data_IF_444926440121
#
_entry.id   IF_444926440121
#
_cell.length_a   1.000
_cell.length_b   1.000
_cell.length_c   1.000
_cell.angle_alpha   90.00
_cell.angle_beta   90.00
_cell.angle_gamma   90.00
#
_symmetry.space_group_name_H-M   'P 1'
#
loop_
_entity.id
_entity.type
_entity.pdbx_description
1 polymer ?
#
# COMPACT_ATOMS: atom_id res chain seq x y z
N UNK A 1 26.13 -26.74 54.28
CA UNK A 1 26.82 -25.60 54.42
C UNK A 1 26.73 -24.70 55.66
N UNK A 2 25.84 -23.75 55.43
CA UNK A 2 25.32 -22.89 56.84
C UNK A 2 24.68 -23.13 57.48
N UNK A 3 23.48 -24.89 57.85
CA UNK A 3 22.78 -25.21 58.93
C UNK A 3 24.36 -26.28 59.78
N UNK A 4 25.19 -26.75 59.04
CA UNK A 4 26.33 -27.52 59.63
C UNK A 4 26.97 -27.06 60.03
N UNK A 5 27.63 -25.50 60.25
CA UNK A 5 28.21 -24.54 60.74
C UNK A 5 27.75 -23.84 61.83
N UNK A 6 26.09 -23.79 62.04
CA UNK A 6 25.54 -23.10 63.26
C UNK A 6 25.41 -24.34 64.48
N UNK A 7 25.05 -25.43 63.60
CA UNK A 7 25.25 -26.83 64.38
C UNK A 7 26.71 -26.96 65.68
N UNK A 8 27.61 -26.65 64.47
CA UNK A 8 29.41 -26.92 65.02
C UNK A 8 29.34 -25.77 66.25
N UNK A 9 29.11 -24.73 66.33
CA UNK A 9 29.40 -23.70 67.02
C UNK A 9 27.91 -23.49 67.99
N UNK A 10 27.07 -24.01 68.39
CA UNK A 10 25.87 -24.68 69.24
C UNK A 10 26.88 -25.83 70.06
N UNK A 11 27.36 -27.03 69.64
CA UNK A 11 28.01 -28.14 70.09
C UNK A 11 29.26 -27.76 70.78
N UNK A 12 30.06 -26.78 70.13
CA UNK A 12 31.65 -26.77 70.74
C UNK A 12 31.21 -25.67 72.11
N UNK A 13 29.84 -24.83 72.37
CA UNK A 13 29.89 -23.65 73.21
C UNK A 13 29.03 -24.73 74.56
N UNK A 14 28.26 -26.27 74.12
CA UNK A 14 27.47 -27.08 75.28
C UNK A 14 29.01 -27.84 75.77
N UNK A 15 30.04 -28.09 74.96
CA UNK A 15 31.07 -28.97 75.80
C UNK A 15 31.91 -28.51 76.54
N UNK A 16 31.78 -26.74 76.80
CA UNK A 16 32.30 -26.11 77.81
C UNK A 16 31.72 -25.88 79.17
N UNK A 17 30.46 -26.16 79.19
CA UNK A 17 29.86 -26.16 80.58
C UNK A 17 30.14 -27.41 81.99
N UNK A 18 31.13 -28.05 81.43
CA UNK A 18 31.44 -29.17 82.26
C UNK A 18 31.92 -28.55 83.60
N UNK A 19 31.95 -27.58 84.11
CA UNK A 19 32.21 -26.89 85.59
C UNK A 19 31.51 -25.89 86.04
N UNK A 20 30.26 -26.09 86.17
CA UNK A 20 29.46 -25.24 87.51
C UNK A 20 29.16 -25.55 88.66
N UNK A 21 29.36 -24.79 89.83
CA UNK A 21 29.26 -25.30 90.95
C UNK A 21 27.85 -24.76 91.52
N UNK A 22 27.41 -23.85 90.92
CA UNK A 22 26.11 -22.39 91.15
C UNK A 22 25.07 -22.71 90.65
N UNK A 23 23.85 -23.15 90.96
CA UNK A 23 22.57 -23.42 90.50
C UNK A 23 22.20 -21.98 89.72
N UNK A 24 22.40 -20.43 90.02
CA UNK A 24 21.98 -19.73 89.13
C UNK A 24 22.30 -19.40 87.79
N UNK A 25 23.89 -19.59 87.91
CA UNK A 25 24.56 -19.42 86.61
C UNK A 25 23.88 -20.53 86.04
N UNK A 26 23.77 -21.82 86.24
CA UNK A 26 22.79 -22.84 85.48
C UNK A 26 21.50 -22.97 85.11
N UNK A 27 20.36 -21.84 85.94
CA UNK A 27 19.40 -21.31 85.21
C UNK A 27 19.48 -20.28 84.34
N UNK A 28 20.50 -19.37 84.30
CA UNK A 28 21.00 -18.29 83.57
C UNK A 28 21.53 -18.62 82.51
N UNK A 29 22.25 -20.20 81.87
CA UNK A 29 22.99 -20.76 81.02
C UNK A 29 21.59 -21.40 80.24
N UNK A 30 20.85 -22.02 81.15
CA UNK A 30 19.81 -23.25 80.32
C UNK A 30 18.78 -21.94 79.98
N UNK A 31 18.36 -20.64 80.75
CA UNK A 31 17.11 -19.67 79.79
C UNK A 31 17.91 -19.26 78.58
N UNK A 32 19.40 -18.89 77.92
CA UNK A 32 19.76 -18.07 77.35
C UNK A 32 20.00 -19.63 75.90
N UNK A 33 20.39 -21.26 76.32
CA UNK A 33 20.44 -21.75 75.58
C UNK A 33 18.81 -22.00 74.88
N UNK A 34 17.77 -21.95 75.55
CA UNK A 34 16.31 -21.67 75.32
C UNK A 34 16.40 -20.84 74.54
N UNK A 35 16.70 -19.96 74.73
CA UNK A 35 16.07 -18.58 73.90
C UNK A 35 16.92 -18.74 72.29
N UNK A 36 17.74 -18.78 72.51
CA UNK A 36 18.96 -19.27 71.37
C UNK A 36 18.50 -20.61 70.55
N UNK A 37 17.80 -21.60 71.05
CA UNK A 37 17.13 -22.68 70.37
C UNK A 37 16.07 -21.97 69.58
N UNK A 38 14.81 -21.53 70.73
CA UNK A 38 14.08 -20.72 70.19
C UNK A 38 13.98 -19.55 68.47
N UNK A 39 15.29 -18.77 68.98
CA UNK A 39 15.38 -17.88 67.49
C UNK A 39 15.61 -19.41 66.23
N UNK A 40 16.61 -19.88 66.26
CA UNK A 40 16.98 -20.84 65.44
C UNK A 40 15.25 -21.85 64.46
N UNK A 41 14.40 -21.65 65.59
CA UNK A 41 13.22 -22.31 65.39
C UNK A 41 12.41 -21.34 64.28
N UNK A 42 12.31 -20.03 64.93
CA UNK A 42 11.38 -19.11 64.28
C UNK A 42 12.17 -18.85 63.01
N UNK A 43 13.90 -18.69 63.58
CA UNK A 43 14.08 -18.91 61.68
C UNK A 43 14.01 -19.69 60.59
N UNK A 44 14.50 -20.93 61.11
CA UNK A 44 13.83 -22.26 60.20
C UNK A 44 12.57 -22.36 60.14
N UNK A 45 11.24 -21.88 60.69
CA UNK A 45 10.14 -21.83 60.17
C UNK A 45 9.69 -20.96 59.50
N UNK A 46 10.51 -19.49 59.30
CA UNK A 46 10.21 -18.39 58.57
C UNK A 46 11.03 -19.30 57.44
N UNK A 47 11.71 -19.75 57.31
CA UNK A 47 11.82 -19.85 55.64
C UNK A 47 11.28 -20.59 54.90
N UNK A 48 11.16 -19.95 53.76
CA UNK A 48 9.75 -21.03 52.81
C UNK A 48 10.21 -21.96 52.48
N UNK A 49 9.34 -23.54 52.63
CA UNK A 49 9.29 -25.01 52.35
C UNK A 49 10.13 -24.98 50.84
N UNK A 50 11.47 -25.74 51.10
CA UNK A 50 11.36 -25.96 49.69
C UNK A 50 10.76 -26.31 48.86
N UNK A 51 10.02 -27.43 49.18
CA UNK A 51 8.84 -27.58 47.89
C UNK A 51 7.84 -26.44 48.02
N UNK A 52 7.66 -25.80 48.63
CA UNK A 52 6.85 -24.88 48.05
C UNK A 52 7.31 -24.00 47.14
N UNK A 53 8.38 -23.85 46.66
CA UNK A 53 9.13 -22.91 45.97
C UNK A 53 9.48 -23.84 44.40
N UNK A 54 9.62 -25.05 44.92
CA UNK A 54 9.55 -26.22 43.64
C UNK A 54 8.28 -25.97 43.04
N UNK A 55 7.30 -26.07 43.71
CA UNK A 55 6.02 -26.71 42.88
C UNK A 55 5.64 -25.23 42.50
N UNK A 56 5.74 -23.91 43.30
CA UNK A 56 5.50 -22.38 42.16
C UNK A 56 6.64 -22.33 41.42
N UNK A 57 7.75 -22.58 40.74
CA UNK A 57 8.71 -22.93 40.03
C UNK A 57 8.06 -24.01 39.05
N UNK A 58 7.68 -25.24 38.76
CA UNK A 58 6.78 -25.97 38.25
C UNK A 58 5.66 -25.08 37.55
N UNK A 59 4.75 -24.37 38.63
CA UNK A 59 3.54 -23.33 38.06
C UNK A 59 4.18 -22.60 36.61
N UNK A 60 5.03 -21.94 37.07
CA UNK A 60 5.79 -20.60 36.26
C UNK A 60 6.04 -21.64 35.26
N UNK A 61 6.78 -22.40 35.14
CA UNK A 61 7.59 -22.95 33.78
C UNK A 61 6.24 -23.29 33.31
N UNK A 62 5.01 -23.97 33.59
CA UNK A 62 3.80 -24.64 32.87
C UNK A 62 3.51 -23.47 32.47
N UNK A 63 3.53 -22.16 33.14
CA UNK A 63 2.65 -20.75 32.62
C UNK A 63 3.20 -20.03 30.95
N UNK A 64 4.73 -20.16 31.39
CA UNK A 64 5.82 -20.01 30.76
C UNK A 64 5.69 -20.70 29.59
N UNK A 65 5.60 -21.69 29.51
CA UNK A 65 5.12 -22.46 28.36
C UNK A 65 4.11 -21.99 27.19
N UNK A 66 3.25 -22.49 28.40
CA UNK A 66 1.72 -21.95 27.72
C UNK A 66 1.75 -20.58 26.77
N UNK A 67 2.41 -19.23 27.59
CA UNK A 67 2.57 -18.71 26.87
C UNK A 67 3.17 -18.46 26.02
N UNK A 68 4.65 -18.62 25.80
CA UNK A 68 4.93 -19.50 24.49
C UNK A 68 4.19 -19.55 23.18
N UNK A 69 3.00 -21.17 23.68
CA UNK A 69 2.33 -21.37 22.58
C UNK A 69 1.50 -20.37 22.30
N UNK A 70 0.89 -19.88 23.06
CA UNK A 70 -0.06 -18.48 22.67
C UNK A 70 0.28 -18.06 21.58
N UNK A 71 1.86 -17.20 22.23
CA UNK A 71 2.44 -16.08 21.74
C UNK A 71 3.06 -16.76 20.11
N UNK A 72 3.08 -17.81 20.16
CA UNK A 72 3.14 -18.46 18.18
C UNK A 72 1.91 -18.97 17.98
N UNK A 73 1.07 -19.11 18.02
CA UNK A 73 -0.37 -18.71 17.70
C UNK A 73 -1.20 -17.82 17.25
N UNK A 74 -0.39 -16.38 18.19
CA UNK A 74 -0.99 -14.96 17.61
C UNK A 74 0.57 -14.68 16.48
N UNK A 75 1.23 -14.75 15.94
CA UNK A 75 2.51 -15.05 15.38
C UNK A 75 1.86 -15.27 14.24
N UNK A 76 1.35 -16.32 14.16
CA UNK A 76 1.34 -17.17 13.25
C UNK A 76 -0.13 -16.77 12.39
N UNK A 77 -1.59 -16.14 13.35
CA UNK A 77 -2.32 -15.40 13.09
C UNK A 77 -2.15 -14.17 12.40
N UNK A 78 -1.43 -13.46 12.93
CA UNK A 78 -0.90 -11.92 12.43
C UNK A 78 0.00 -12.50 11.09
N UNK A 79 0.54 -13.27 11.06
CA UNK A 79 1.07 -13.63 9.35
C UNK A 79 0.05 -13.91 8.40
N UNK A 80 -0.66 -15.08 8.55
CA UNK A 80 -1.78 -15.21 7.77
C UNK A 80 -2.62 -13.73 7.32
N UNK A 81 -3.11 -13.28 8.48
CA UNK A 81 -3.90 -11.84 8.27
C UNK A 81 -3.00 -11.13 7.26
N UNK A 82 -1.49 -10.83 7.42
CA UNK A 82 -0.89 -9.87 6.66
C UNK A 82 -0.94 -10.19 5.22
N UNK A 83 -0.64 -11.49 5.00
CA UNK A 83 -1.02 -11.71 3.26
C UNK A 83 -2.10 -12.02 3.34
N UNK A 84 -3.00 -11.95 3.80
CA UNK A 84 -4.40 -11.81 3.14
C UNK A 84 -5.10 -10.06 2.80
N UNK A 85 -4.37 -9.41 3.80
CA UNK A 85 -4.30 -8.00 3.54
C UNK A 85 -3.48 -7.72 2.37
N UNK A 86 -2.24 -8.37 2.01
CA UNK A 86 -1.55 -8.50 1.26
C UNK A 86 -2.29 -8.31 -0.39
N UNK A 87 -3.04 -9.81 -0.06
CA UNK A 87 -3.25 -9.97 -1.14
C UNK A 87 -4.75 -9.06 -2.09
N UNK A 88 -5.42 -8.91 -0.67
CA UNK A 88 -6.82 -8.13 -1.41
C UNK A 88 -6.29 -6.20 -1.68
N UNK A 89 -5.15 -6.03 -1.43
CA UNK A 89 -4.17 -4.77 -1.83
C UNK A 89 -4.25 -5.01 -3.50
N UNK A 90 -3.75 -5.56 -3.66
CA UNK A 90 -3.11 -5.90 -5.06
C UNK A 90 -4.30 -6.51 -5.95
N UNK A 91 -5.60 -6.77 -5.22
CA UNK A 91 -6.61 -7.13 -6.35
C UNK A 91 -7.25 -5.58 -6.54
N UNK A 92 -7.83 -5.04 -5.52
CA UNK A 92 -8.09 -3.66 -5.53
C UNK A 92 -6.96 -3.22 -6.41
N UNK A 93 -6.13 -3.00 -6.39
CA UNK A 93 -5.36 -2.28 -7.42
C UNK A 93 -5.44 -2.46 -8.81
N UNK A 94 -5.22 -3.97 -9.30
CA UNK A 94 -5.43 -4.84 -10.23
C UNK A 94 -6.80 -4.60 -11.09
N UNK A 95 -7.76 -4.48 -9.79
CA UNK A 95 -9.39 -3.91 -10.60
C UNK A 95 -9.37 -2.75 -10.97
N UNK A 96 -9.06 -1.70 -10.02
CA UNK A 96 -8.47 -0.07 -10.61
C UNK A 96 -8.23 -0.11 -11.96
N UNK A 97 -6.94 -0.54 -12.20
CA UNK A 97 -6.23 -0.62 -13.23
C UNK A 97 -6.54 -0.86 -14.47
N UNK A 98 -7.68 -2.30 -14.01
CA UNK A 98 -8.51 -3.01 -15.41
C UNK A 98 -9.47 -1.61 -15.66
N UNK A 99 -9.87 -1.00 -14.75
CA UNK A 99 -10.95 -0.01 -14.86
C UNK A 99 -10.15 1.36 -15.70
N UNK A 100 -9.36 1.56 -15.46
CA UNK A 100 -8.72 2.82 -15.93
C UNK A 100 -8.49 2.91 -17.36
N UNK A 101 -7.70 1.26 -17.84
CA UNK A 101 -7.59 0.67 -18.81
C UNK A 101 -8.47 1.16 -20.10
N UNK A 102 -9.76 1.01 -19.41
CA UNK A 102 -11.15 0.24 -20.56
C UNK A 102 -11.10 2.35 -20.45
N UNK A 103 -11.39 3.26 -19.66
CA UNK A 103 -11.82 4.45 -19.64
C UNK A 103 -10.63 4.82 -20.37
N UNK A 104 -9.50 4.82 -20.77
CA UNK A 104 -8.57 5.57 -21.51
C UNK A 104 -8.82 4.62 -23.19
N UNK A 105 -9.60 3.17 -23.39
CA UNK A 105 -9.66 3.10 -24.63
C UNK A 105 -10.69 3.40 -24.93
N UNK A 106 -11.67 3.88 -23.76
CA UNK A 106 -12.87 4.53 -25.13
C UNK A 106 -12.50 6.53 -25.10
N UNK A 107 -11.93 6.65 -24.46
CA UNK A 107 -11.29 8.42 -24.70
C UNK A 107 -10.16 8.18 -26.00
N UNK A 108 -9.59 7.46 -26.15
CA UNK A 108 -8.85 7.19 -27.26
C UNK A 108 -9.84 7.01 -28.37
N UNK A 109 -10.56 5.72 -28.81
CA UNK A 109 -11.23 5.38 -29.51
C UNK A 109 -12.64 6.89 -29.96
N UNK A 110 -13.23 7.69 -28.77
CA UNK A 110 -13.91 8.70 -29.02
C UNK A 110 -12.74 9.84 -29.90
N UNK A 111 -11.48 10.20 -29.64
CA UNK A 111 -10.95 11.02 -30.31
C UNK A 111 -10.40 10.62 -31.60
N UNK A 112 -10.44 9.16 -32.08
CA UNK A 112 -10.32 8.79 -33.40
C UNK A 112 -11.36 9.32 -34.25
N UNK A 113 -12.20 8.40 -33.40
CA UNK A 113 -14.10 9.39 -34.64
C UNK A 113 -14.00 10.78 -34.70
N UNK A 114 -14.10 11.47 -33.49
CA UNK A 114 -13.75 13.11 -33.99
C UNK A 114 -12.77 13.28 -34.79
N UNK A 115 -11.61 12.90 -34.75
CA UNK A 115 -10.18 12.97 -35.60
C UNK A 115 -10.71 12.34 -37.19
N UNK A 116 -11.50 11.35 -37.40
CA UNK A 116 -11.60 10.84 -38.53
C UNK A 116 -12.77 11.79 -39.03
N UNK A 117 -13.86 12.47 -38.52
CA UNK A 117 -15.17 12.80 -39.04
C UNK A 117 -14.91 14.69 -39.41
N UNK A 118 -13.70 15.23 -38.09
CA UNK A 118 -12.82 16.49 -38.81
C UNK A 118 -12.26 16.34 -40.01
N UNK A 119 -11.16 15.18 -40.13
CA UNK A 119 -10.33 15.24 -41.31
C UNK A 119 -11.30 14.73 -43.14
N UNK A 120 -12.76 13.81 -42.41
CA UNK A 120 -13.66 13.38 -44.11
C UNK A 120 -14.30 14.53 -43.99
N UNK A 121 -14.74 15.13 -43.20
CA UNK A 121 -15.72 16.35 -43.96
C UNK A 121 -15.25 17.71 -43.92
N UNK A 122 -13.81 18.19 -43.62
CA UNK A 122 -12.92 18.79 -44.61
C UNK A 122 -12.12 18.70 -45.70
N UNK A 123 -11.96 16.80 -46.20
CA UNK A 123 -11.41 16.84 -47.66
C UNK A 123 -12.31 17.18 -48.01
N UNK A 124 -13.71 15.96 -47.97
CA UNK A 124 -14.94 16.27 -49.29
C UNK A 124 -15.58 17.46 -49.21
N UNK A 125 -15.35 18.57 -47.97
CA UNK A 125 -15.94 20.32 -48.63
C UNK A 125 -14.66 20.70 -49.23
N UNK A 126 -13.10 20.32 -48.90
CA UNK A 126 -12.36 20.53 -50.11
C UNK A 126 -12.06 20.00 -51.58
N UNK A 127 -12.76 19.35 -51.86
CA UNK A 127 -12.69 18.16 -53.04
C UNK A 127 -13.80 18.99 -53.95
N UNK A 128 -15.18 19.22 -53.20
CA UNK A 128 -16.25 19.38 -53.69
C UNK A 128 -16.02 21.45 -54.20
N UNK A 129 -15.09 22.08 -53.53
CA UNK A 129 -14.78 23.19 -53.67
C UNK A 129 -14.02 23.17 -54.92
N UNK A 130 -12.83 22.61 -55.04
CA UNK A 130 -11.99 22.52 -55.94
C UNK A 130 -12.69 22.12 -57.65
N UNK A 131 -13.74 20.96 -57.19
CA UNK A 131 -14.53 20.71 -58.67
C UNK A 131 -15.63 21.57 -59.24
N UNK A 132 -16.30 22.55 -57.80
CA UNK A 132 -17.09 23.57 -58.29
C UNK A 132 -16.66 24.66 -58.98
N UNK A 133 -15.40 24.84 -58.35
CA UNK A 133 -14.13 26.29 -58.92
C UNK A 133 -13.73 25.53 -60.40
N UNK A 134 -13.33 24.42 -60.75
CA UNK A 134 -13.02 24.18 -62.08
C UNK A 134 -14.26 23.83 -62.81
N UNK A 135 -15.46 23.94 -62.74
CA UNK A 135 -16.74 23.84 -63.44
C UNK A 135 -17.22 24.63 -63.64
N UNK A 136 -16.80 26.53 -62.70
CA UNK A 136 -16.88 27.25 -63.24
C UNK A 136 -16.04 27.86 -64.13
N UNK A 137 -15.06 27.56 -64.10
CA UNK A 137 -14.26 28.36 -65.22
C UNK A 137 -14.31 27.52 -66.56
N UNK A 138 -14.52 26.55 -66.40
CA UNK A 138 -15.12 25.74 -67.29
C UNK A 138 -16.39 25.72 -68.23
N UNK A 139 -17.41 26.14 -67.27
CA UNK A 139 -18.39 26.40 -68.20
C UNK A 139 -19.29 27.20 -68.06
N UNK A 140 -19.05 28.25 -66.54
CA UNK A 140 -19.09 29.32 -66.12
C UNK A 140 -20.83 29.63 -65.97
N UNK A 141 -21.11 28.32 -65.54
CA UNK A 141 -22.62 28.10 -64.97
C UNK A 141 -22.67 28.24 -63.65
N UNK A 142 -24.30 29.12 -63.42
CA UNK A 142 -24.43 29.55 -62.28
C UNK A 142 -24.73 28.49 -61.33
N UNK A 143 -24.58 27.29 -61.82
CA UNK A 143 -25.20 25.96 -60.57
C UNK A 143 -23.71 25.74 -59.96
N UNK A 144 -22.69 25.89 -61.16
CA UNK A 144 -21.16 25.48 -60.14
C UNK A 144 -20.39 27.10 -59.04
N UNK A 145 -20.78 28.15 -60.08
CA UNK A 145 -20.74 29.00 -58.84
C UNK A 145 -21.97 28.82 -57.41
N UNK A 146 -23.28 28.58 -57.64
CA UNK A 146 -23.84 27.85 -56.61
C UNK A 146 -23.49 27.25 -55.52
N UNK A 147 -22.40 26.04 -55.93
CA UNK A 147 -21.92 25.08 -55.41
C UNK A 147 -20.63 25.17 -54.75
N UNK A 148 -19.68 26.76 -55.62
CA UNK A 148 -18.32 26.88 -55.51
C UNK A 148 -19.15 27.78 -53.96
N UNK A 149 -20.05 28.64 -54.16
CA UNK A 149 -20.36 29.46 -52.92
C UNK A 149 -20.77 28.57 -51.35
N UNK A 150 -21.39 27.15 -51.74
CA UNK A 150 -21.99 26.96 -50.66
C UNK A 150 -20.71 25.72 -50.28
N UNK A 151 -19.54 25.11 -50.99
CA UNK A 151 -18.64 24.71 -50.49
C UNK A 151 -17.44 25.68 -49.61
N UNK A 152 -17.26 27.11 -49.85
CA UNK A 152 -16.81 28.26 -49.94
C UNK A 152 -17.32 28.18 -47.91
N UNK A 153 -18.71 28.36 -47.93
CA UNK A 153 -19.19 28.35 -46.82
C UNK A 153 -19.13 27.30 -45.37
N UNK A 154 -19.19 25.61 -46.27
CA UNK A 154 -18.83 24.94 -45.65
C UNK A 154 -17.80 24.53 -44.75
N UNK A 155 -16.49 25.18 -45.71
CA UNK A 155 -15.04 25.12 -45.08
C UNK A 155 -15.11 26.37 -44.07
N UNK A 156 -15.67 27.25 -43.86
CA UNK A 156 -15.50 28.86 -43.04
C UNK A 156 -16.71 28.67 -42.12
N UNK A 157 -17.46 27.69 -42.15
CA UNK A 157 -18.01 27.24 -40.76
C UNK A 157 -17.41 25.84 -40.04
N UNK A 158 -16.78 25.56 -40.44
CA UNK A 158 -15.34 24.40 -39.65
C UNK A 158 -14.35 25.40 -38.73
N UNK A 159 -14.62 26.89 -39.19
CA UNK A 159 -13.34 27.42 -38.41
C UNK A 159 -12.06 27.19 -38.52
N UNK A 160 -11.82 26.15 -39.01
CA UNK A 160 -9.93 25.92 -39.19
C UNK A 160 -8.78 26.17 -40.26
N UNK A 161 -10.15 26.78 -41.44
CA UNK A 161 -9.83 27.29 -42.69
C UNK A 161 -9.95 29.15 -43.00
N UNK A 162 -8.86 29.88 -42.81
CA UNK A 162 -9.47 31.44 -43.61
C UNK A 162 -9.85 31.54 -44.60
N UNK A 163 -10.60 33.14 -44.90
CA UNK A 163 -11.00 33.36 -45.81
C UNK A 163 -9.68 33.41 -46.97
N UNK A 164 -8.51 34.07 -46.60
CA UNK A 164 -7.63 34.12 -47.31
C UNK A 164 -6.63 32.81 -47.89
N UNK A 165 -6.96 32.01 -47.32
CA UNK A 165 -6.63 30.40 -47.57
C UNK A 165 -7.27 29.99 -48.64
N UNK A 166 -8.71 30.11 -48.55
CA UNK A 166 -9.48 29.55 -49.65
C UNK A 166 -9.53 30.12 -50.78
N UNK A 167 -9.78 31.88 -50.99
CA UNK A 167 -9.43 32.22 -51.85
C UNK A 167 -8.08 32.03 -52.80
N UNK A 168 -7.06 31.85 -51.74
CA UNK A 168 -5.83 31.42 -52.54
C UNK A 168 -5.68 30.01 -53.42
N UNK A 169 -6.83 29.00 -52.51
CA UNK A 169 -6.82 27.87 -53.02
C UNK A 169 -7.73 27.62 -54.49
N UNK A 170 -8.87 28.40 -54.62
CA UNK A 170 -9.68 29.50 -55.43
C UNK A 170 -8.48 29.72 -56.98
N UNK A 171 -8.39 30.40 -56.42
CA UNK A 171 -7.14 31.63 -57.35
C UNK A 171 -6.04 30.57 -57.47
N UNK A 172 -5.43 29.31 -57.46
CA UNK A 172 -4.59 28.08 -58.25
C UNK A 172 -5.46 26.91 -59.28
N UNK A 173 -6.84 26.82 -58.46
CA UNK A 173 -7.32 25.67 -59.18
C UNK A 173 -7.82 26.38 -60.46
N UNK A 174 -8.47 27.91 -60.73
CA UNK A 174 -8.49 28.90 -61.88
C UNK A 174 -7.59 28.82 -62.65
N UNK A 175 -6.15 29.17 -62.36
CA UNK A 175 -4.99 28.99 -62.71
C UNK A 175 -5.04 27.92 -63.46
N UNK A 176 -4.77 26.83 -63.14
CA UNK A 176 -4.20 25.07 -63.32
C UNK A 176 -5.22 25.13 -63.96
N UNK A 177 -6.90 25.03 -64.13
CA UNK A 177 -7.83 25.28 -65.02
C UNK A 177 -8.15 25.72 -66.02
N UNK A 178 -7.67 27.19 -66.41
CA UNK A 178 -7.07 27.72 -67.56
C UNK A 178 -5.98 27.18 -68.00
N UNK A 179 -4.83 26.72 -67.58
CA UNK A 179 -3.63 25.98 -68.30
C UNK A 179 -3.80 25.00 -69.07
N UNK A 180 -4.75 23.64 -68.28
CA UNK A 180 -5.11 22.62 -69.04
C UNK A 180 -6.32 22.76 -70.37
N UNK A 181 -6.99 23.80 -69.88
CA UNK A 181 -7.52 24.22 -70.95
C UNK A 181 -6.68 24.76 -72.49
N UNK A 182 -6.14 25.40 -72.39
CA UNK A 182 -5.13 26.08 -73.11
C UNK A 182 -4.28 24.66 -74.29
N UNK A 183 -4.03 23.58 -72.96
CA UNK A 183 -2.89 22.72 -73.79
C UNK A 183 -4.01 21.98 -74.42
N UNK A 184 -5.25 21.68 -74.32
CA UNK A 184 -6.59 20.22 -75.04
C UNK A 184 -6.79 21.41 -76.47
N UNK A 185 -6.45 22.73 -76.28
CA UNK A 185 -6.35 23.39 -77.84
C UNK A 185 -5.14 23.41 -78.61
N UNK A 186 -4.26 22.37 -78.04
CA UNK A 186 -2.91 22.34 -79.15
C UNK A 186 -2.94 20.98 -79.88
#
# INVERSE_FOLDING_TARGET
>A
MFTETLLKDFVDKQENVKDFSDKQENEDLINQLINEVSQLIIERDSRPNITILAEEQQQLQRKVLQLQTQLEQEKNKNRLLSLHLAKLSNKNSEENIKRKRRELEQDVNRLKYRLDEIFRDNLENLENLLEAKEESVKSNNSYAQRQLEKSKKSLLDSKKVSVEEIEKVCEIQEELTVLELLQEQK
#
